data_IF_795672669101
#
_entry.id   IF_795672669101
#
_cell.length_a   1.000
_cell.length_b   1.000
_cell.length_c   1.000
_cell.angle_alpha   90.00
_cell.angle_beta   90.00
_cell.angle_gamma   90.00
#
_symmetry.space_group_name_H-M   'P 1'
#
loop_
_entity.id
_entity.type
_entity.pdbx_description
1 polymer ?
#
# COMPACT_ATOMS: atom_id res chain seq x y z
N UNK A 1 -7.82 -15.02 -3.33
CA UNK A 1 -7.04 -14.82 -3.79
C UNK A 1 -6.07 -13.13 -3.74
N UNK A 2 -4.85 -13.44 -2.80
CA UNK A 2 -4.30 -12.21 -2.44
C UNK A 2 -3.00 -12.72 -3.43
N UNK A 3 -2.37 -11.31 -3.49
CA UNK A 3 -1.02 -11.05 -4.23
C UNK A 3 -0.36 -9.75 -3.76
N UNK A 4 0.74 -9.70 -3.31
CA UNK A 4 1.40 -9.11 -2.73
C UNK A 4 2.31 -8.40 -3.22
N UNK A 5 2.85 -7.22 -3.88
CA UNK A 5 4.18 -6.93 -4.88
C UNK A 5 4.81 -5.91 -3.51
N UNK A 6 5.81 -6.39 -3.61
CA UNK A 6 6.83 -5.40 -2.62
C UNK A 6 8.42 -5.37 -3.06
N UNK A 7 8.68 -4.22 -2.93
CA UNK A 7 10.10 -3.78 -3.96
C UNK A 7 10.64 -2.01 -3.27
N UNK A 8 11.59 -2.13 -3.61
CA UNK A 8 12.26 -0.82 -3.35
C UNK A 8 11.21 0.61 -3.92
N UNK A 9 11.83 1.38 -3.52
CA UNK A 9 11.39 2.81 -3.94
C UNK A 9 12.09 2.60 -5.39
N UNK A 10 10.91 3.33 -6.77
CA UNK A 10 11.14 3.74 -7.56
C UNK A 10 11.73 2.61 -8.45
N UNK A 11 11.32 0.91 -8.55
CA UNK A 11 11.38 -0.18 -8.47
C UNK A 11 9.98 -0.23 -10.05
N UNK A 12 9.04 0.42 -9.91
CA UNK A 12 7.63 0.36 -10.80
C UNK A 12 7.08 -0.58 -10.23
N UNK A 13 6.76 -1.38 -9.27
CA UNK A 13 6.21 -2.14 -8.19
C UNK A 13 4.53 -1.16 -8.02
N UNK A 14 4.48 -0.20 -8.00
CA UNK A 14 3.17 0.50 -8.28
C UNK A 14 2.91 0.64 -9.42
N UNK A 15 3.56 1.03 -10.56
CA UNK A 15 2.91 0.50 -12.21
C UNK A 15 2.12 -1.31 -12.22
N UNK A 16 2.91 -1.88 -12.02
CA UNK A 16 3.04 -3.32 -12.26
C UNK A 16 1.43 -4.01 -11.25
N UNK A 17 1.44 -3.74 -10.09
CA UNK A 17 0.34 -4.01 -9.45
C UNK A 17 -0.81 -3.29 -9.54
N UNK A 18 -0.65 -2.21 -9.85
CA UNK A 18 -1.80 -1.50 -10.52
C UNK A 18 -2.40 -2.15 -11.90
N UNK A 19 -1.33 -2.39 -12.84
CA UNK A 19 -1.76 -2.72 -14.28
C UNK A 19 -1.97 -4.49 -13.93
N UNK A 20 -1.77 -5.17 -13.03
CA UNK A 20 -2.37 -6.06 -12.71
C UNK A 20 -3.82 -6.47 -12.27
N UNK A 21 -4.01 -5.79 -11.46
CA UNK A 21 -5.36 -5.71 -10.65
C UNK A 21 -6.06 -5.43 -11.11
N UNK A 22 -5.76 -4.19 -12.41
CA UNK A 22 -6.64 -3.98 -13.76
C UNK A 22 -7.22 -5.13 -14.61
N UNK A 23 -5.73 -5.85 -15.01
CA UNK A 23 -5.81 -6.88 -15.65
C UNK A 23 -6.81 -8.41 -15.41
N UNK A 24 -6.79 -8.37 -14.01
CA UNK A 24 -7.44 -9.97 -13.36
C UNK A 24 -8.58 -9.04 -12.81
N UNK A 25 -9.14 -7.93 -12.58
CA UNK A 25 -10.76 -7.63 -12.09
C UNK A 25 -10.50 -7.60 -10.60
N UNK A 26 -9.39 -7.58 -9.83
CA UNK A 26 -8.51 -7.22 -8.54
C UNK A 26 -8.60 -6.22 -7.57
N UNK A 27 -9.48 -6.05 -6.46
CA UNK A 27 -9.40 -4.39 -5.44
C UNK A 27 -8.07 -4.73 -5.53
N UNK A 28 -7.56 -3.03 -5.60
CA UNK A 28 -6.24 -2.72 -5.42
C UNK A 28 -6.09 -1.54 -4.01
N UNK A 29 -4.79 -2.25 -3.04
CA UNK A 29 -5.04 -1.72 -2.06
C UNK A 29 -3.44 -0.87 -2.09
N UNK A 30 -3.54 0.28 -2.90
CA UNK A 30 -1.76 1.37 -2.43
C UNK A 30 -1.60 1.77 -1.33
N UNK A 31 -0.13 2.07 -0.98
CA UNK A 31 0.13 2.42 -0.17
C UNK A 31 -0.03 4.16 0.54
N UNK A 32 -0.16 4.50 -0.52
CA UNK A 32 0.18 6.39 -0.04
C UNK A 32 -1.79 6.57 -0.83
N UNK A 33 -2.74 5.56 -0.80
CA UNK A 33 -4.24 6.06 -0.54
C UNK A 33 -4.18 5.94 0.74
N UNK A 34 -3.90 4.79 1.33
CA UNK A 34 -4.63 4.21 2.56
C UNK A 34 -3.62 5.39 3.74
N UNK A 35 -2.59 5.93 3.26
CA UNK A 35 -1.72 6.78 4.27
C UNK A 35 -2.33 8.13 4.08
N UNK A 36 -3.06 8.46 3.28
CA UNK A 36 -3.84 9.96 3.30
C UNK A 36 -5.20 9.71 4.52
N UNK A 37 -5.80 8.06 4.12
CA UNK A 37 -6.67 7.83 5.36
C UNK A 37 -6.61 7.37 6.85
N UNK A 38 -5.54 6.94 6.88
CA UNK A 38 -4.91 6.51 8.26
C UNK A 38 -4.23 7.39 8.81
N UNK A 39 -3.69 8.83 8.33
CA UNK A 39 -2.61 9.58 9.13
C UNK A 39 -3.24 11.01 8.67
N UNK A 40 -3.72 11.21 7.54
CA UNK A 40 -4.23 12.31 6.70
C UNK A 40 -2.73 13.41 6.24
N UNK A 41 -1.78 12.46 5.27
CA UNK A 41 -0.55 12.70 4.92
C UNK A 41 -1.18 12.65 3.77
N UNK A 42 -0.27 13.52 2.75
CA UNK A 42 -0.50 13.27 1.70
C UNK A 42 0.74 13.41 0.63
N UNK A 43 1.71 13.44 1.45
CA UNK A 43 2.89 13.08 0.79
C UNK A 43 4.08 11.98 2.40
N UNK A 44 4.63 11.25 1.74
CA UNK A 44 5.04 10.09 1.95
C UNK A 44 7.12 10.60 2.14
N UNK A 45 7.18 11.97 1.39
CA UNK A 45 8.70 12.08 1.27
C UNK A 45 7.97 13.84 0.95
N UNK A 46 9.27 14.55 1.91
CA UNK A 46 9.50 16.14 1.89
C UNK A 46 10.04 16.59 0.67
N UNK A 47 10.03 17.45 -0.11
CA UNK A 47 10.86 18.21 -1.17
C UNK A 47 12.11 17.78 -1.51
N UNK A 48 12.39 18.04 -0.12
CA UNK A 48 14.56 17.03 0.34
C UNK A 48 14.43 15.90 0.62
N UNK A 49 13.83 14.87 0.07
CA UNK A 49 13.57 13.48 0.34
C UNK A 49 13.81 13.14 1.24
N UNK A 50 13.16 13.77 3.05
CA UNK A 50 12.73 13.39 3.85
C UNK A 50 12.03 12.52 4.28
N UNK A 51 12.05 11.45 4.35
CA UNK A 51 10.71 10.88 5.13
C UNK A 51 9.92 11.52 6.15
N UNK A 52 8.61 11.32 5.86
CA UNK A 52 7.92 12.46 6.48
C UNK A 52 6.99 11.10 7.66
N UNK A 53 7.07 10.04 7.79
CA UNK A 53 6.18 9.59 8.67
C UNK A 53 6.82 9.01 9.50
N UNK A 54 6.55 8.99 10.73
CA UNK A 54 7.15 8.07 11.80
C UNK A 54 6.72 6.55 11.47
N UNK A 55 7.48 5.85 12.55
CA UNK A 55 7.54 4.47 12.57
C UNK A 55 6.04 3.91 13.19
N UNK A 56 5.21 4.54 14.10
CA UNK A 56 4.33 4.62 14.17
C UNK A 56 3.02 4.91 13.36
N UNK A 57 3.79 6.02 12.53
CA UNK A 57 2.45 6.30 11.40
C UNK A 57 2.65 5.47 10.26
N UNK A 58 3.37 4.46 9.98
CA UNK A 58 3.81 3.42 9.34
C UNK A 58 2.73 2.24 9.56
N UNK A 59 3.29 2.20 10.77
CA UNK A 59 2.81 0.92 11.26
C UNK A 59 1.08 0.26 11.43
N UNK A 60 0.37 2.25 11.74
CA UNK A 60 -0.83 2.70 11.02
C UNK A 60 -1.60 2.37 10.01
N UNK A 61 -0.45 2.53 8.50
CA UNK A 61 -0.62 2.72 7.66
C UNK A 61 -1.44 1.07 7.15
N UNK A 62 -0.10 0.45 7.65
CA UNK A 62 -0.04 -1.39 7.28
C UNK A 62 -1.85 -1.91 8.18
N UNK A 63 -1.26 -1.73 9.47
CA UNK A 63 -2.74 -2.04 9.85
C UNK A 63 -4.14 -1.86 9.35
N UNK A 64 -4.01 -0.63 8.61
CA UNK A 64 -5.70 -0.10 8.39
C UNK A 64 -5.52 -0.97 7.07
N UNK A 65 -3.96 -1.39 5.75
CA UNK A 65 -3.74 -1.87 4.83
C UNK A 65 -4.75 -3.45 5.36
N UNK A 66 -4.31 -4.16 6.32
CA UNK A 66 -4.47 -5.55 6.80
C UNK A 66 -6.11 -5.25 7.15
N UNK A 67 -6.04 -4.70 8.00
CA UNK A 67 -8.54 -4.65 7.86
C UNK A 67 -8.78 -4.61 6.66
N UNK A 68 -8.45 -3.70 5.51
CA UNK A 68 -8.89 -3.79 4.20
C UNK A 68 -8.87 -5.18 3.80
N UNK A 69 -7.36 -5.31 3.73
CA UNK A 69 -7.48 -6.79 2.78
C UNK A 69 -8.41 -7.75 3.31
N UNK A 70 -8.25 -7.94 5.00
CA UNK A 70 -8.75 -8.96 5.79
C UNK A 70 -10.17 -8.79 5.19
N UNK A 71 -11.19 -7.93 5.38
CA UNK A 71 -12.32 -7.38 4.37
C UNK A 71 -13.15 -8.02 3.68
N UNK A 72 -11.94 -7.39 2.52
CA UNK A 72 -12.18 -7.97 1.20
C UNK A 72 -12.14 -9.37 0.97
N UNK A 73 -11.19 -10.01 1.08
CA UNK A 73 -10.79 -11.76 1.46
C UNK A 73 -12.29 -12.41 1.99
N UNK A 74 -12.58 -11.82 3.14
CA UNK A 74 -13.43 -12.67 3.68
C UNK A 74 -14.59 -12.30 3.11
N UNK A 75 -14.43 -11.39 1.96
CA UNK A 75 -16.06 -11.21 1.17
C UNK A 75 -15.99 -11.83 -0.06
N UNK A 76 -14.65 -12.51 -0.29
CA UNK A 76 -14.41 -13.45 -1.81
C UNK A 76 -13.62 -12.55 -2.72
N UNK A 77 -13.39 -11.51 -2.64
CA UNK A 77 -12.78 -10.08 -3.45
C UNK A 77 -11.25 -10.57 -3.20
N UNK A 78 -10.93 -11.17 -4.70
CA UNK A 78 -9.52 -11.19 -4.80
C UNK A 78 -8.77 -10.02 -4.92
N UNK A 79 -7.39 -9.71 -3.92
CA UNK A 79 -7.04 -8.14 -3.59
C UNK A 79 -5.89 -8.08 -3.99
N UNK A 80 -4.86 -7.19 -4.72
CA UNK A 80 -3.24 -6.74 -5.19
C UNK A 80 -3.34 -6.14 -3.73
N UNK A 81 -1.97 -5.62 -3.13
CA UNK A 81 -1.64 -4.82 -2.17
C UNK A 81 -0.32 -4.41 -2.62
N UNK A 82 -0.03 -3.60 -2.94
CA UNK A 82 1.61 -2.75 -3.01
C UNK A 82 1.93 -2.31 -1.99
N UNK A 83 2.85 -2.90 -1.33
CA UNK A 83 3.37 -2.21 -0.02
C UNK A 83 5.02 -2.21 0.13
N UNK A 84 5.33 -1.30 0.78
CA UNK A 84 7.05 -0.77 0.56
C UNK A 84 7.51 -1.64 1.82
N UNK A 85 9.11 -1.86 1.78
CA UNK A 85 9.50 -2.26 2.73
C UNK A 85 10.89 -1.12 3.05
N UNK A 86 10.02 -1.25 4.55
CA UNK A 86 11.10 -0.39 5.41
C UNK A 86 11.90 -0.92 6.14
N UNK A 87 13.51 -0.77 6.35
CA UNK A 87 14.28 -1.53 6.72
C UNK A 87 14.17 -1.27 7.78
N UNK A 88 13.93 -1.41 8.80
CA UNK A 88 14.75 -1.05 10.43
C UNK A 88 15.89 -0.82 10.23
#
# INVERSE_FOLDING_TARGET
MLLIFFGQIGTGKSTLAREVAKKLSYEFINFDNIMWLAVNKKKMYSDKDDFLLSIEEIQKVYDSMHVIAKFLLQNKRNTVIESMYFKK
#
